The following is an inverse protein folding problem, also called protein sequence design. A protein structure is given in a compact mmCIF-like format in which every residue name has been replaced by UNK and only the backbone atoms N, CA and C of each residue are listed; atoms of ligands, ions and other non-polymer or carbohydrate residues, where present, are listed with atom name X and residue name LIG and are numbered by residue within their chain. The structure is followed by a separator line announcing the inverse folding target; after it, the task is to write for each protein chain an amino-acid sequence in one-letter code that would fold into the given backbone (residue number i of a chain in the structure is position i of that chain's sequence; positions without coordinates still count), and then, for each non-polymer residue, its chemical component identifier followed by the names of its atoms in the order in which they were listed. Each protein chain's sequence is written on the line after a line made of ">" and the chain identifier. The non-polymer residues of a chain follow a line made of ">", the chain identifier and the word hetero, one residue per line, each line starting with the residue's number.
data_IF_785407721822
#
_entry.id   IF_785407721822
#
_cell.length_a   1.000
_cell.length_b   1.000
_cell.length_c   1.000
_cell.angle_alpha   90.00
_cell.angle_beta   90.00
_cell.angle_gamma   90.00
#
_symmetry.space_group_name_H-M   'P 1'
#
loop_
_entity.id
_entity.type
_entity.pdbx_description
1 polymer ?
#
# COMPACT_ATOMS: atom_id res chain seq x y z
N UNK A 1 5.28 60.73 17.33
CA UNK A 1 4.34 59.95 18.06
C UNK A 1 4.70 58.81 17.16
N UNK A 2 5.66 57.27 16.94
CA UNK A 2 6.34 56.88 15.58
C UNK A 2 6.66 55.39 16.27
N UNK A 3 6.53 55.38 17.54
CA UNK A 3 6.83 54.10 17.86
C UNK A 3 6.30 52.80 17.66
N UNK A 4 4.87 53.21 17.41
CA UNK A 4 3.92 51.90 16.94
C UNK A 4 4.24 51.24 15.41
N UNK A 5 4.72 52.32 14.31
CA UNK A 5 4.86 51.18 13.17
C UNK A 5 6.13 51.29 12.54
N UNK A 6 7.10 50.75 13.77
CA UNK A 6 8.35 50.26 13.16
C UNK A 6 8.57 48.50 14.24
N UNK A 7 7.16 48.85 15.38
CA UNK A 7 7.17 47.49 15.68
C UNK A 7 6.22 46.71 15.12
N UNK A 8 5.38 47.08 14.35
CA UNK A 8 4.35 46.13 13.40
C UNK A 8 5.11 45.21 12.40
N UNK A 9 6.18 46.15 11.56
CA UNK A 9 7.16 45.77 10.67
C UNK A 9 8.35 44.68 11.29
N UNK A 10 8.36 44.64 12.74
CA UNK A 10 9.16 43.61 13.05
C UNK A 10 8.50 42.21 13.22
N UNK A 11 7.26 42.42 13.69
CA UNK A 11 6.33 40.60 13.60
C UNK A 11 6.21 40.69 12.24
N UNK A 12 5.92 41.53 10.91
CA UNK A 12 5.73 40.85 9.75
C UNK A 12 6.58 39.66 9.18
N UNK A 13 7.94 39.72 9.51
CA UNK A 13 9.19 39.47 9.51
C UNK A 13 9.10 37.69 10.00
N UNK A 14 8.29 37.43 10.71
CA UNK A 14 7.98 35.92 11.45
C UNK A 14 7.50 35.04 10.33
N UNK A 15 6.72 35.56 9.59
CA UNK A 15 6.28 34.81 8.04
C UNK A 15 7.24 34.40 7.36
N UNK A 16 8.66 33.76 7.74
CA UNK A 16 9.01 33.06 7.03
C UNK A 16 8.02 31.90 6.58
N UNK A 17 7.56 31.94 5.19
CA UNK A 17 6.89 31.76 4.43
C UNK A 17 7.91 30.15 4.41
N UNK A 18 7.93 29.25 5.12
CA UNK A 18 8.38 27.65 5.03
C UNK A 18 7.60 27.61 4.18
N UNK A 19 7.78 27.16 2.73
CA UNK A 19 7.46 26.99 1.42
C UNK A 19 8.77 25.67 1.43
N UNK A 20 7.86 24.85 1.94
CA UNK A 20 8.02 23.14 2.01
C UNK A 20 8.75 22.82 0.69
N UNK A 21 10.11 22.46 0.31
CA UNK A 21 10.29 21.98 -1.05
C UNK A 21 9.33 21.07 -1.43
N UNK A 22 8.76 21.62 -2.74
CA UNK A 22 7.68 20.31 -3.42
C UNK A 22 8.38 18.91 -3.34
N UNK A 23 7.55 18.36 -3.09
CA UNK A 23 8.08 16.64 -3.32
C UNK A 23 8.74 16.53 -5.06
N UNK A 24 10.19 15.38 -4.83
CA UNK A 24 10.60 15.29 -5.92
C UNK A 24 9.49 14.74 -6.87
N UNK A 25 9.61 15.37 -8.60
CA UNK A 25 8.35 14.96 -9.61
C UNK A 25 8.01 13.37 -9.74
N UNK A 26 9.31 12.70 -9.52
CA UNK A 26 9.36 11.54 -9.68
C UNK A 26 8.51 10.92 -8.53
N UNK A 27 8.56 10.99 -7.10
CA UNK A 27 7.65 10.16 -6.08
C UNK A 27 6.36 10.97 -6.11
N UNK A 28 6.28 11.97 -6.76
CA UNK A 28 4.34 12.54 -7.14
C UNK A 28 3.83 11.56 -8.22
N UNK A 29 4.93 11.13 -9.27
CA UNK A 29 4.12 10.73 -10.21
C UNK A 29 4.34 8.70 -9.82
N UNK A 30 4.83 8.17 -9.12
CA UNK A 30 5.28 7.36 -8.66
C UNK A 30 3.73 6.82 -7.14
N UNK A 31 3.44 7.95 -6.74
CA UNK A 31 2.18 7.62 -5.56
C UNK A 31 0.97 7.81 -6.52
N UNK A 32 0.83 8.57 -7.95
CA UNK A 32 0.01 8.59 -8.65
C UNK A 32 -0.36 7.69 -9.16
N UNK A 33 0.68 6.78 -9.58
CA UNK A 33 0.66 5.87 -10.78
C UNK A 33 -0.17 4.53 -9.66
N UNK A 34 0.57 4.15 -8.39
CA UNK A 34 0.57 3.26 -6.92
C UNK A 34 -1.29 3.22 -7.11
N UNK A 35 -1.28 4.52 -7.12
CA UNK A 35 -3.26 5.43 -6.44
C UNK A 35 -3.74 4.27 -8.13
N UNK A 36 -3.54 5.00 -8.59
CA UNK A 36 -4.19 4.32 -10.05
C UNK A 36 -4.77 3.19 -9.76
N UNK A 37 -3.70 2.25 -10.09
CA UNK A 37 -3.03 0.64 -9.85
C UNK A 37 -3.96 0.03 -8.68
N UNK A 38 -4.21 0.37 -7.45
CA UNK A 38 -4.64 -0.39 -6.61
C UNK A 38 -6.12 0.09 -6.68
N UNK A 39 -6.74 1.47 -6.90
CA UNK A 39 -7.85 1.80 -7.18
C UNK A 39 -8.47 0.64 -8.48
N UNK A 40 -7.89 0.65 -9.52
CA UNK A 40 -8.64 -0.27 -10.68
C UNK A 40 -8.24 -2.00 -10.36
N UNK A 41 -7.33 -2.08 -9.18
CA UNK A 41 -7.51 -3.71 -8.69
C UNK A 41 -8.56 -3.27 -7.56
N UNK A 42 -8.98 -2.94 -6.88
CA UNK A 42 -9.91 -2.75 -6.12
C UNK A 42 -11.04 -2.86 -6.64
N UNK A 43 -11.96 -1.96 -7.61
CA UNK A 43 -12.77 -2.13 -8.60
C UNK A 43 -13.13 -3.40 -9.12
N UNK A 44 -11.73 -4.11 -9.30
CA UNK A 44 -12.38 -5.45 -10.10
C UNK A 44 -12.27 -6.43 -9.17
N UNK A 45 -11.75 -6.44 -8.08
CA UNK A 45 -11.83 -7.71 -6.79
C UNK A 45 -13.46 -7.20 -6.55
N UNK A 46 -13.92 -6.04 -5.86
CA UNK A 46 -15.53 -6.13 -5.87
C UNK A 46 -16.27 -6.70 -6.83
N UNK A 47 -16.37 -6.68 -8.40
CA UNK A 47 -17.00 -7.09 -9.25
C UNK A 47 -16.63 -8.24 -8.97
N UNK A 48 -15.84 -9.13 -9.37
CA UNK A 48 -15.47 -10.31 -9.34
C UNK A 48 -15.46 -11.37 -8.00
N UNK A 49 -15.43 -10.64 -7.15
CA UNK A 49 -15.45 -11.31 -5.71
C UNK A 49 -17.06 -10.53 -5.26
N UNK A 50 -17.98 -11.92 -5.16
CA UNK A 50 -18.86 -11.85 -4.60
C UNK A 50 -18.47 -12.46 -3.08
N UNK A 51 -18.00 -11.78 -2.20
CA UNK A 51 -17.38 -11.78 -1.18
C UNK A 51 -18.51 -12.21 0.03
N UNK A 52 -18.49 -13.52 0.28
CA UNK A 52 -20.06 -13.93 1.53
C UNK A 52 -19.85 -12.75 2.40
N UNK A 53 -21.61 -12.40 2.37
CA UNK A 53 -21.42 -11.33 3.58
C UNK A 53 -21.16 -12.02 5.27
N UNK A 54 -21.08 -12.98 5.14
CA UNK A 54 -20.57 -13.56 6.72
C UNK A 54 -19.24 -14.12 7.09
N UNK A 55 -18.23 -13.97 5.70
CA UNK A 55 -17.14 -14.32 5.81
C UNK A 55 -16.39 -12.65 6.57
N UNK A 56 -16.45 -13.02 7.91
CA UNK A 56 -15.68 -11.92 8.49
C UNK A 56 -14.33 -11.85 9.28
N UNK A 57 -13.36 -11.62 8.51
CA UNK A 57 -11.99 -11.72 8.96
C UNK A 57 -11.39 -10.77 10.44
N UNK A 58 -10.19 -10.86 11.02
CA UNK A 58 -9.63 -10.14 11.99
C UNK A 58 -9.35 -9.27 11.23
N UNK A 59 -9.41 -8.06 11.36
CA UNK A 59 -8.57 -6.78 10.53
C UNK A 59 -7.36 -6.87 10.82
N UNK A 60 -6.37 -6.55 9.70
CA UNK A 60 -5.37 -6.44 9.58
C UNK A 60 -5.02 -5.04 10.35
N UNK A 61 -4.38 -5.80 11.66
CA UNK A 61 -3.87 -4.52 12.27
C UNK A 61 -2.58 -3.77 12.00
N UNK A 62 -1.42 -4.60 10.91
CA UNK A 62 -0.03 -3.95 10.68
C UNK A 62 -0.32 -2.80 10.04
N UNK A 63 0.12 -1.94 10.53
CA UNK A 63 0.75 -0.86 9.52
C UNK A 63 1.49 -1.03 8.29
N UNK A 64 1.45 -0.76 7.29
CA UNK A 64 2.20 -0.59 6.05
C UNK A 64 3.08 -0.02 5.76
N UNK A 65 3.90 0.20 6.71
CA UNK A 65 4.93 0.80 7.52
C UNK A 65 6.40 1.13 6.03
N UNK A 66 6.47 0.03 5.53
CA UNK A 66 7.33 0.68 4.10
C UNK A 66 6.88 -0.54 2.98
N UNK A 67 7.82 0.36 1.97
CA UNK A 67 7.78 -0.27 0.38
C UNK A 67 8.01 -1.97 0.78
N UNK A 68 8.85 -1.99 1.75
CA UNK A 68 9.26 -3.41 1.61
C UNK A 68 8.38 -4.52 2.56
N UNK A 69 7.32 -4.02 3.26
CA UNK A 69 6.41 -4.40 4.07
C UNK A 69 5.37 -4.85 2.80
N UNK A 70 5.16 -3.69 2.08
CA UNK A 70 3.92 -3.76 1.24
C UNK A 70 4.10 -4.73 0.10
N UNK A 71 5.28 -4.64 -0.02
CA UNK A 71 5.88 -5.81 -1.52
C UNK A 71 5.86 -7.19 -0.66
N UNK A 72 6.63 -7.42 0.27
CA UNK A 72 6.45 -8.96 0.95
C UNK A 72 4.75 -9.38 1.14
N UNK A 73 4.00 -8.19 1.69
CA UNK A 73 2.41 -8.92 1.87
C UNK A 73 1.79 -9.31 0.42
N UNK A 74 1.94 -8.38 -0.63
CA UNK A 74 1.15 -8.81 -1.37
C UNK A 74 1.57 -9.83 -2.23
N UNK A 75 3.01 -10.06 -2.53
CA UNK A 75 3.59 -11.30 -2.91
C UNK A 75 3.09 -12.49 -2.14
N UNK A 76 3.07 -12.48 -1.17
CA UNK A 76 2.41 -13.07 0.02
C UNK A 76 1.24 -13.82 -0.38
N UNK A 77 0.34 -12.62 -0.30
CA UNK A 77 -1.42 -13.29 -0.74
C UNK A 77 -1.39 -13.35 -2.10
N UNK A 78 -0.67 -13.05 -3.41
CA UNK A 78 -0.97 -13.32 -4.33
C UNK A 78 -0.02 -14.66 -4.76
N UNK A 79 0.52 -15.50 -3.67
CA UNK A 79 1.32 -16.49 -3.61
C UNK A 79 0.10 -17.93 -3.69
N UNK A 80 -0.88 -17.02 -2.46
CA UNK A 80 -1.78 -17.94 -1.76
C UNK A 80 -3.33 -18.11 -3.08
N UNK A 81 -3.36 -17.53 -3.92
CA UNK A 81 -4.51 -17.84 -4.80
C UNK A 81 -3.73 -18.46 -6.14
N UNK A 82 -4.86 -19.33 -5.79
CA UNK A 82 -4.95 -20.33 -7.18
C UNK A 82 -5.12 -20.37 -8.44
N UNK A 83 -3.96 -20.61 -9.67
CA UNK A 83 -4.26 -20.23 -10.56
C UNK A 83 -5.85 -20.94 -11.44
N UNK A 84 -6.07 -21.66 -11.06
CA UNK A 84 -7.25 -22.43 -11.26
C UNK A 84 -8.62 -21.78 -10.62
N UNK A 85 -8.60 -20.71 -10.01
CA UNK A 85 -9.84 -20.02 -9.49
C UNK A 85 -10.42 -19.55 -10.50
N UNK A 86 -11.51 -19.04 -10.96
CA UNK A 86 -12.18 -18.73 -12.55
C UNK A 86 -12.05 -17.21 -12.17
N UNK A 87 -11.68 -16.34 -13.26
CA UNK A 87 -11.48 -15.10 -13.86
C UNK A 87 -10.34 -14.58 -12.78
N UNK A 88 -9.40 -15.27 -12.32
CA UNK A 88 -8.22 -14.45 -11.72
C UNK A 88 -7.17 -14.31 -12.13
N UNK A 89 -6.76 -15.15 -12.99
CA UNK A 89 -5.79 -14.82 -13.95
C UNK A 89 -4.95 -13.59 -14.27
N UNK A 90 -5.55 -12.39 -14.92
CA UNK A 90 -6.06 -11.32 -14.69
C UNK A 90 -5.46 -10.59 -13.57
N UNK A 91 -6.44 -10.53 -12.25
CA UNK A 91 -6.25 -10.04 -10.91
C UNK A 91 -4.78 -10.42 -10.48
N UNK A 92 -4.25 -11.70 -10.42
CA UNK A 92 -2.85 -11.98 -10.18
C UNK A 92 -2.14 -11.80 -10.57
N UNK A 93 -2.28 -11.17 -12.61
CA UNK A 93 -1.30 -10.65 -12.89
C UNK A 93 -1.69 -9.23 -12.22
N UNK A 94 -2.29 -8.40 -12.24
CA UNK A 94 -2.45 -7.50 -11.59
C UNK A 94 -2.02 -6.62 -10.41
N UNK A 95 -1.86 -8.03 -9.61
CA UNK A 95 -1.70 -7.54 -8.14
C UNK A 95 -0.30 -7.83 -8.13
N UNK A 96 0.55 -8.45 -9.13
CA UNK A 96 1.93 -8.67 -9.35
C UNK A 96 2.71 -7.74 -10.35
N UNK A 97 1.83 -6.85 -10.89
CA UNK A 97 2.55 -5.42 -11.38
C UNK A 97 2.49 -4.38 -10.77
N UNK A 98 1.32 -4.10 -9.63
CA UNK A 98 1.39 -3.43 -9.00
C UNK A 98 2.55 -3.24 -8.10
N UNK A 99 3.10 -4.84 -7.10
CA UNK A 99 3.76 -5.31 -6.70
C UNK A 99 4.95 -4.98 -7.29
N UNK A 100 5.43 -5.10 -8.64
CA UNK A 100 6.29 -5.19 -9.13
C UNK A 100 7.18 -3.78 -9.24
N UNK A 101 5.64 -2.84 -9.89
CA UNK A 101 5.90 -1.40 -9.31
C UNK A 101 6.49 -0.78 -8.11
N UNK A 102 5.87 -0.86 -6.85
CA UNK A 102 6.44 -0.84 -5.83
C UNK A 102 8.04 -1.04 -5.75
N UNK A 103 8.25 -2.40 -5.78
CA UNK A 103 9.55 -3.16 -6.06
C UNK A 103 10.65 -1.89 -6.41
N UNK A 104 10.24 -2.47 -7.65
CA UNK A 104 11.49 -1.56 -8.53
C UNK A 104 11.86 0.18 -7.89
N UNK A 105 10.38 0.94 -7.68
CA UNK A 105 10.78 1.66 -6.90
C UNK A 105 11.66 1.96 -5.72
N UNK A 106 11.35 1.03 -4.83
CA UNK A 106 12.08 0.82 -3.34
C UNK A 106 13.69 0.58 -3.92
N UNK A 107 13.84 -0.58 -5.04
CA UNK A 107 15.01 -0.65 -5.14
C UNK A 107 16.17 0.20 -5.45
N UNK A 108 15.28 1.61 -6.02
CA UNK A 108 16.31 2.84 -6.95
C UNK A 108 16.12 3.56 -6.10
N UNK A 109 15.54 3.82 -5.08
CA UNK A 109 15.19 4.57 -4.16
C UNK A 109 15.57 4.07 -2.28
N UNK A 110 15.42 2.87 -1.98
CA UNK A 110 15.74 2.35 -0.80
C UNK A 110 17.65 2.25 -0.85
N UNK A 111 18.23 2.43 0.36
CA UNK A 111 19.34 2.12 1.12
C UNK A 111 19.18 0.91 1.46
N UNK A 112 19.78 -0.01 0.41
CA UNK A 112 19.38 -1.21 1.19
C UNK A 112 19.73 -1.96 2.50
N UNK A 113 19.41 -2.44 3.72
CA UNK A 113 19.80 -3.07 4.97
C UNK A 113 18.64 -2.83 5.96
N UNK A 114 17.21 -3.45 5.83
CA UNK A 114 16.37 -3.63 6.83
C UNK A 114 16.06 -5.01 7.05
N UNK A 115 16.06 -5.51 7.88
CA UNK A 115 15.88 -6.84 8.32
C UNK A 115 14.69 -6.98 7.51
N UNK A 116 14.64 -8.25 6.68
CA UNK A 116 12.99 -9.28 6.30
C UNK A 116 12.71 -8.90 7.16
N UNK A 117 11.11 -8.35 6.97
CA UNK A 117 10.07 -7.66 7.57
C UNK A 117 9.37 -9.38 8.33
N UNK A 118 8.90 -9.69 9.26
CA UNK A 118 8.60 -10.55 9.74
C UNK A 118 7.27 -10.75 9.12
N UNK A 119 6.73 -11.50 8.72
CA UNK A 119 5.54 -11.95 8.23
C UNK A 119 4.25 -12.03 8.90
N UNK A 120 3.02 -11.16 8.40
CA UNK A 120 1.90 -11.10 9.14
C UNK A 120 1.24 -12.36 9.73
N UNK A 121 0.72 -12.54 10.56
CA UNK A 121 0.02 -13.68 11.11
C UNK A 121 -1.19 -14.07 10.85
N UNK A 122 -1.98 -13.75 10.03
CA UNK A 122 -2.62 -13.95 9.89
C UNK A 122 -2.13 -14.70 7.95
N UNK A 123 -1.50 -14.10 7.09
CA UNK A 123 -0.95 -14.50 5.77
C UNK A 123 0.37 -15.67 6.14
N UNK A 124 0.52 -15.82 7.56
CA UNK A 124 1.06 -17.18 7.89
C UNK A 124 -0.01 -18.02 8.03
N UNK A 125 -0.79 -17.68 9.03
CA UNK A 125 -1.83 -18.83 8.96
C UNK A 125 -2.89 -19.54 7.76
N UNK A 126 -2.79 -18.43 7.04
CA UNK A 126 -3.35 -18.70 5.39
C UNK A 126 -2.31 -19.67 5.05
N UNK A 127 -1.07 -19.83 4.85
CA UNK A 127 0.19 -20.26 4.47
C UNK A 127 -0.24 -21.62 5.32
N UNK A 128 -0.45 -22.26 6.16
CA UNK A 128 -0.33 -23.26 7.16
C UNK A 128 -1.49 -24.17 7.10
N UNK A 129 -2.68 -23.56 5.62
CA UNK A 129 -3.55 -24.17 5.52
C UNK A 129 -4.09 -24.39 3.78
N UNK A 130 -2.78 -24.29 2.87
CA UNK A 130 -2.91 -23.76 1.68
C UNK A 130 -3.72 -25.92 1.21
N UNK A 131 -3.97 -26.51 1.92
CA UNK A 131 -4.93 -28.00 1.22
C UNK A 131 -6.18 -27.37 1.27
N UNK A 132 -7.06 -26.09 1.43
CA UNK A 132 -7.72 -25.71 1.27
C UNK A 132 -8.09 -24.64 0.52
N UNK A 133 -7.65 -25.03 -1.00
CA UNK A 133 -7.37 -23.94 -2.09
C UNK A 133 -8.52 -22.88 -2.22
N UNK A 134 -9.39 -23.57 -2.66
CA UNK A 134 -10.86 -22.53 -3.04
C UNK A 134 -10.93 -21.59 -1.75
N UNK A 135 -10.95 -22.07 -0.04
CA UNK A 135 -11.12 -21.05 0.75
C UNK A 135 -10.11 -19.65 0.89
N UNK A 136 -8.50 -20.79 1.21
CA UNK A 136 -7.08 -19.77 1.28
C UNK A 136 -7.33 -19.00 -0.48
N UNK A 137 -7.77 -18.94 -1.24
CA UNK A 137 -7.73 -18.29 -2.12
C UNK A 137 -9.17 -16.90 -2.12
N UNK A 138 -10.24 -17.49 -1.84
CA UNK A 138 -10.97 -16.30 -1.24
C UNK A 138 -10.66 -15.32 -0.48
N UNK A 139 -9.55 -15.88 0.62
CA UNK A 139 -9.42 -15.18 1.68
C UNK A 139 -8.65 -14.32 1.54
N UNK A 140 -7.33 -14.85 0.71
CA UNK A 140 -6.70 -13.93 0.14
C UNK A 140 -6.72 -12.49 -0.43
N UNK A 141 -7.93 -13.43 -1.71
CA UNK A 141 -7.75 -11.99 -2.33
C UNK A 141 -8.95 -10.68 -1.35
N UNK A 142 -9.86 -11.56 -0.15
CA UNK A 142 -10.05 -10.42 0.43
C UNK A 142 -8.99 -9.71 1.07
N UNK A 143 -7.71 -10.35 2.09
CA UNK A 143 -6.43 -9.71 2.45
C UNK A 143 -5.92 -8.72 1.50
N UNK A 144 -5.67 -8.86 0.05
CA UNK A 144 -5.23 -8.33 -0.82
C UNK A 144 -6.35 -6.72 -1.01
N UNK A 145 -7.46 -7.04 -0.88
CA UNK A 145 -8.46 -5.78 -0.79
C UNK A 145 -7.98 -4.92 0.09
N UNK A 146 -8.07 -5.45 1.65
CA UNK A 146 -7.78 -5.08 2.54
C UNK A 146 -6.58 -4.30 2.68
N UNK A 147 -5.57 -4.79 2.16
CA UNK A 147 -4.03 -4.25 2.20
C UNK A 147 -4.19 -2.93 0.74
N UNK A 148 -4.96 -2.79 0.00
CA UNK A 148 -5.08 -2.01 -1.35
C UNK A 148 -5.73 -0.66 -0.33
N UNK A 149 -6.57 -0.79 0.42
CA UNK A 149 -7.42 0.26 0.96
C UNK A 149 -6.39 0.67 2.02
N UNK A 150 -5.73 0.07 2.77
CA UNK A 150 -4.45 0.54 3.16
C UNK A 150 -3.46 1.59 2.70
N UNK A 151 -3.27 0.84 1.55
CA UNK A 151 -2.01 1.51 0.99
C UNK A 151 -2.45 3.03 0.09
N UNK A 152 -3.84 2.78 -0.25
CA UNK A 152 -4.26 4.16 -0.49
C UNK A 152 -4.56 5.35 0.63
N UNK A 153 -4.84 4.93 1.97
CA UNK A 153 -5.11 5.88 3.16
C UNK A 153 -3.28 6.01 3.58
N UNK A 154 -2.49 5.38 2.67
CA UNK A 154 -0.85 5.36 3.53
C UNK A 154 0.16 5.68 2.59
N UNK A 155 -0.39 6.29 0.71
CA UNK A 155 0.36 6.53 0.21
C UNK A 155 1.92 7.12 0.58
N UNK A 156 2.30 7.93 1.16
CA UNK A 156 2.89 8.87 1.71
C UNK A 156 4.04 8.28 2.42
N UNK A 157 3.62 6.57 3.26
CA UNK A 157 4.55 5.37 3.65
C UNK A 157 5.56 4.87 2.19
N UNK A 158 5.55 5.23 0.94
CA UNK A 158 5.77 4.30 0.04
C UNK A 158 7.46 5.55 -0.03
N UNK A 159 7.67 6.89 0.29
CA UNK A 159 8.82 7.59 0.54
C UNK A 159 9.64 7.07 1.67
N UNK A 160 9.21 5.85 2.28
CA UNK A 160 9.67 5.80 3.58
C UNK A 160 10.61 4.21 3.39
N UNK A 161 11.81 4.49 3.50
CA UNK A 161 12.54 3.37 4.01
C UNK A 161 12.83 3.01 4.57
#
# INVERSE_FOLDING_TARGET
>A
MDYTLALLFSLLQVFSVGTAAPLPVEVVTMKSKVKWMAEQLIIKLDKELQVPSDLTLSPLTDDLDSPSYIVMVLEGYNSLISDTFGGIPQVKSEISSLTGYIDQWRQGHCSELRPKPSMPGPLQELQSRKEFIHTVSIEALVRVREVLDLLLKNLDQLETC
#
